data_IF_827977974004
#
_entry.id   IF_827977974004
#
_cell.length_a   1.000
_cell.length_b   1.000
_cell.length_c   1.000
_cell.angle_alpha   90.00
_cell.angle_beta   90.00
_cell.angle_gamma   90.00
#
_symmetry.space_group_name_H-M   'P 1'
#
loop_
_entity.id
_entity.type
_entity.pdbx_description
1 polymer ?
#
# COMPACT_ATOMS: atom_id res chain seq x y z
N UNK A 1 -13.72 17.92 -2.64
CA UNK A 1 -14.79 17.38 -2.85
C UNK A 1 -14.76 16.21 -3.50
N UNK A 2 -14.97 15.12 -2.47
CA UNK A 2 -15.03 13.42 -3.16
C UNK A 2 -16.04 13.46 -3.21
N UNK A 3 -16.81 12.84 -4.57
CA UNK A 3 -17.63 12.23 -4.29
C UNK A 3 -17.96 11.29 -4.06
N UNK A 4 -18.81 11.42 -3.51
CA UNK A 4 -19.22 9.87 -2.88
C UNK A 4 -19.80 8.91 -4.09
N UNK A 5 -18.68 7.67 -4.49
CA UNK A 5 -18.98 7.05 -5.43
C UNK A 5 -19.77 5.84 -4.37
N UNK A 6 -21.10 5.83 -5.33
CA UNK A 6 -22.46 5.04 -4.74
C UNK A 6 -21.99 3.43 -5.66
N UNK A 7 -20.77 3.18 -4.44
CA UNK A 7 -20.74 2.30 -4.39
C UNK A 7 -20.74 1.76 -2.72
N UNK A 8 -21.24 0.39 -2.41
CA UNK A 8 -21.86 -0.67 -1.20
C UNK A 8 -20.63 -0.56 -0.49
N UNK A 9 -19.92 -1.04 -1.07
CA UNK A 9 -18.29 -1.48 -0.67
C UNK A 9 -17.53 -0.17 0.01
N UNK A 10 -17.69 1.35 -0.58
CA UNK A 10 -16.84 2.52 -0.47
C UNK A 10 -17.73 3.15 1.06
N UNK A 11 -16.47 3.17 2.12
CA UNK A 11 -17.32 3.62 3.01
C UNK A 11 -15.81 5.00 3.19
N UNK A 12 -16.76 5.64 3.49
CA UNK A 12 -16.25 7.52 3.71
C UNK A 12 -16.53 7.79 5.43
N UNK A 13 -15.48 8.09 5.50
CA UNK A 13 -15.85 8.68 7.45
C UNK A 13 -14.86 10.02 7.30
N UNK A 14 -15.36 10.93 7.89
CA UNK A 14 -14.47 12.11 8.22
C UNK A 14 -14.38 12.26 9.82
N UNK A 15 -12.98 12.25 9.63
CA UNK A 15 -12.37 12.47 10.89
C UNK A 15 -11.33 13.86 11.14
N UNK A 16 -11.11 13.85 12.39
CA UNK A 16 -10.31 15.50 12.86
C UNK A 16 -8.99 15.09 12.26
N UNK A 17 -8.37 15.98 11.48
CA UNK A 17 -6.82 15.53 10.99
C UNK A 17 -5.88 15.41 11.89
N UNK A 18 -5.71 14.16 12.26
CA UNK A 18 -4.56 13.82 13.17
C UNK A 18 -2.74 13.70 12.56
N UNK A 19 -3.10 14.25 11.07
CA UNK A 19 -2.21 13.65 10.14
C UNK A 19 -2.01 12.47 9.62
N UNK A 20 -1.09 11.85 8.70
CA UNK A 20 -1.50 11.15 7.59
C UNK A 20 -1.26 9.61 8.24
N UNK A 21 0.25 9.01 9.28
CA UNK A 21 -0.42 7.76 9.77
C UNK A 21 -1.54 7.83 11.28
N UNK A 22 -1.90 8.78 11.54
CA UNK A 22 -3.33 8.37 12.57
C UNK A 22 -4.75 8.57 11.89
N UNK A 23 -4.94 9.12 10.64
CA UNK A 23 -5.53 9.31 10.62
C UNK A 23 -5.66 8.10 8.91
N UNK A 24 -4.94 7.16 8.27
CA UNK A 24 -4.78 5.63 7.54
C UNK A 24 -4.87 4.58 8.79
N UNK A 25 -4.28 4.81 10.31
CA UNK A 25 -4.45 3.49 10.81
C UNK A 25 -6.01 3.43 11.24
N UNK A 26 -6.86 5.21 11.57
CA UNK A 26 -8.15 5.25 11.48
C UNK A 26 -9.07 4.06 10.55
N UNK A 27 -8.72 4.83 9.40
CA UNK A 27 -9.23 4.29 7.75
C UNK A 27 -8.98 2.70 7.93
N UNK A 28 -8.09 1.96 8.37
CA UNK A 28 -7.50 0.46 8.27
C UNK A 28 -8.32 -0.51 9.31
N UNK A 29 -8.71 0.55 10.53
CA UNK A 29 -9.90 -0.26 11.91
C UNK A 29 -11.08 -0.35 11.11
N UNK A 30 -11.58 -0.02 9.98
CA UNK A 30 -12.75 0.37 8.99
C UNK A 30 -12.55 -1.53 8.51
N UNK A 31 -11.73 -1.21 7.80
CA UNK A 31 -11.14 -2.58 6.87
C UNK A 31 -11.72 -4.10 7.37
N UNK A 32 -12.49 -4.29 6.47
CA UNK A 32 -12.56 -6.21 6.88
C UNK A 32 -12.12 -7.37 5.81
N UNK A 33 -11.31 -6.38 5.09
CA UNK A 33 -10.49 -7.45 4.02
C UNK A 33 -9.70 -8.21 4.63
N UNK A 34 -9.13 -8.79 4.36
CA UNK A 34 -7.33 -10.33 4.55
C UNK A 34 -6.75 -9.39 4.24
N UNK A 35 -6.40 -8.39 3.50
CA UNK A 35 -5.40 -7.77 2.74
C UNK A 35 -5.99 -6.17 3.37
N UNK A 36 -4.73 -5.02 3.17
CA UNK A 36 -5.19 -4.06 3.57
C UNK A 36 -4.21 -2.95 1.97
N UNK A 37 -4.37 -2.89 1.43
CA UNK A 37 -3.41 -1.90 0.28
C UNK A 37 -3.38 -0.36 0.74
N UNK A 38 -2.31 -0.12 0.45
CA UNK A 38 -2.24 1.50 0.81
C UNK A 38 -2.14 1.79 -0.25
N UNK A 39 -3.27 3.22 -0.64
CA UNK A 39 -3.25 3.81 -1.81
C UNK A 39 -3.13 5.25 -1.37
N UNK A 40 -2.53 6.06 -2.36
CA UNK A 40 -2.46 7.88 -1.67
C UNK A 40 -3.81 8.37 -3.07
N UNK A 41 -4.01 9.50 -2.36
CA UNK A 41 -5.42 10.47 -3.07
C UNK A 41 -5.63 10.17 -4.25
N UNK A 42 -4.02 10.68 -4.95
CA UNK A 42 -3.59 11.44 -6.27
C UNK A 42 -3.31 10.29 -6.96
N UNK A 43 -3.33 9.05 -6.47
CA UNK A 43 -2.82 7.34 -6.98
C UNK A 43 -4.04 7.05 -7.86
N UNK A 44 -4.10 6.19 -8.78
CA UNK A 44 -5.05 5.23 -9.70
C UNK A 44 -4.58 4.10 -10.02
N UNK A 45 -5.29 2.97 -9.39
CA UNK A 45 -5.06 1.44 -10.02
C UNK A 45 -5.15 1.35 -11.41
N UNK A 46 -4.37 1.11 -12.10
CA UNK A 46 -4.45 -0.17 -13.01
C UNK A 46 -5.75 -1.21 -13.30
N UNK A 47 -6.76 -1.41 -14.46
CA UNK A 47 -7.47 -2.12 -14.04
C UNK A 47 -7.66 -3.78 -13.69
N UNK A 48 -6.29 -3.85 -13.92
CA UNK A 48 -5.81 -5.33 -13.41
C UNK A 48 -4.75 -5.19 -11.91
N UNK A 49 -4.62 -4.53 -11.42
CA UNK A 49 -3.72 -3.98 -10.68
C UNK A 49 -4.38 -4.87 -9.18
N UNK A 50 -5.21 -4.79 -8.45
CA UNK A 50 -5.81 -6.35 -7.81
C UNK A 50 -6.30 -7.24 -8.01
N UNK A 51 -6.61 -7.96 -9.32
CA UNK A 51 -6.20 -9.58 -9.70
C UNK A 51 -5.03 -10.01 -9.71
N UNK A 52 -4.10 -8.98 -10.10
CA UNK A 52 -3.12 -9.54 -10.00
C UNK A 52 -2.18 -9.54 -8.86
N UNK A 53 -2.57 -8.91 -7.90
CA UNK A 53 -2.06 -8.77 -6.33
C UNK A 53 -2.98 -9.94 -5.60
N UNK A 54 -4.02 -10.29 -6.05
CA UNK A 54 -4.92 -11.71 -5.91
C UNK A 54 -3.98 -12.42 -5.94
N UNK A 55 -4.11 -12.91 -7.57
CA UNK A 55 -3.65 -13.99 -7.64
C UNK A 55 -2.14 -14.13 -7.69
N UNK A 56 -1.33 -13.41 -6.99
CA UNK A 56 -0.25 -13.41 -6.77
C UNK A 56 -0.46 -14.45 -4.98
N UNK A 57 -1.39 -13.40 -4.14
CA UNK A 57 -1.37 -14.06 -2.93
C UNK A 57 -1.39 -15.61 -3.48
N UNK A 58 -3.05 -15.53 -4.17
CA UNK A 58 -3.03 -17.24 -4.11
C UNK A 58 -2.19 -17.92 -4.27
N UNK A 59 -1.26 -17.62 -5.06
CA UNK A 59 0.51 -18.26 -5.52
C UNK A 59 1.41 -18.54 -4.59
N UNK A 60 1.35 -17.37 -3.89
CA UNK A 60 2.42 -17.66 -2.80
C UNK A 60 2.09 -17.49 -1.50
N UNK A 61 1.42 -17.40 -0.95
CA UNK A 61 0.40 -16.86 0.29
C UNK A 61 1.34 -16.00 1.33
N UNK A 62 2.06 -15.16 0.57
CA UNK A 62 2.60 -14.00 1.07
C UNK A 62 1.33 -12.96 1.83
N UNK A 63 2.53 -12.51 2.87
CA UNK A 63 1.62 -11.83 3.98
C UNK A 63 2.18 -10.16 3.01
N UNK A 64 3.16 -9.71 2.48
CA UNK A 64 3.66 -8.71 1.89
C UNK A 64 3.92 -8.75 1.07
N UNK A 65 3.21 -7.84 -0.01
CA UNK A 65 3.02 -7.58 -1.62
C UNK A 65 3.54 -6.32 -1.79
N UNK A 66 4.11 -5.99 -2.80
CA UNK A 66 4.16 -4.64 -4.09
C UNK A 66 4.57 -4.50 -5.44
N UNK A 67 3.83 -3.76 -6.29
CA UNK A 67 3.75 -4.01 -7.99
C UNK A 67 4.84 -2.86 -7.93
N UNK A 68 4.66 -3.07 -9.27
CA UNK A 68 5.57 -1.64 -10.32
C UNK A 68 4.54 -0.54 -10.02
N UNK A 69 4.69 0.62 -10.62
CA UNK A 69 4.14 1.59 -10.45
C UNK A 69 4.32 2.41 -11.84
N UNK A 70 3.55 3.29 -12.37
CA UNK A 70 4.24 4.02 -13.94
C UNK A 70 3.17 5.36 -13.24
N UNK A 71 3.87 6.47 -13.75
CA UNK A 71 4.01 8.11 -13.83
C UNK A 71 3.06 8.31 -15.41
N UNK A 72 2.00 8.99 -14.81
CA UNK A 72 1.38 9.41 -16.20
C UNK A 72 1.02 11.24 -15.77
N UNK A 73 1.11 11.83 -17.07
CA UNK A 73 0.83 13.20 -16.72
C UNK A 73 -0.43 13.84 -17.49
N UNK A 74 -1.34 12.88 -17.78
CA UNK A 74 -2.46 13.11 -18.49
C UNK A 74 -3.65 12.16 -18.14
N UNK A 75 -3.28 11.09 -18.52
CA UNK A 75 -4.54 10.10 -18.24
C UNK A 75 -3.76 8.90 -17.97
N UNK A 76 -4.12 7.63 -18.05
CA UNK A 76 -3.36 6.47 -17.60
C UNK A 76 -2.68 5.47 -18.58
N UNK A 77 -4.05 6.20 -20.18
CA UNK A 77 -3.08 5.17 -21.36
C UNK A 77 -2.10 5.96 -21.79
N UNK A 78 -1.65 6.59 -21.58
CA UNK A 78 -0.05 7.75 -21.86
C UNK A 78 0.57 7.87 -20.71
N UNK A 79 1.08 6.76 -20.06
CA UNK A 79 2.82 7.03 -19.31
C UNK A 79 3.47 7.65 -19.33
N UNK A 80 4.13 8.67 -18.36
CA UNK A 80 5.44 9.44 -18.98
C UNK A 80 6.49 8.96 -18.43
N UNK A 81 6.61 7.56 -17.84
CA UNK A 81 7.59 6.70 -16.85
C UNK A 81 6.97 5.57 -16.26
N UNK A 82 7.72 4.46 -16.46
CA UNK A 82 7.35 3.22 -15.74
C UNK A 82 8.67 3.62 -14.46
N UNK A 83 8.26 2.77 -13.15
CA UNK A 83 9.64 2.21 -12.19
C UNK A 83 9.13 1.13 -11.97
N UNK A 84 9.84 0.22 -12.97
CA UNK A 84 9.87 -1.01 -13.01
C UNK A 84 11.09 -1.42 -11.27
N UNK A 85 10.33 -1.54 -10.35
CA UNK A 85 11.02 -1.97 -8.49
C UNK A 85 11.93 -3.34 -8.97
N UNK A 86 12.79 -3.68 -8.51
CA UNK A 86 13.57 -5.07 -7.81
C UNK A 86 12.70 -5.89 -7.32
N UNK A 87 13.06 -7.20 -7.61
CA UNK A 87 12.46 -8.13 -6.50
C UNK A 87 12.72 -7.84 -5.26
N UNK A 88 12.50 -8.32 -3.99
CA UNK A 88 13.21 -8.09 -3.33
C UNK A 88 14.36 -8.14 -2.51
N UNK A 89 14.71 -6.63 -2.20
CA UNK A 89 16.07 -6.81 -2.04
C UNK A 89 16.43 -5.84 -0.47
N UNK A 90 16.54 -6.61 0.30
CA UNK A 90 16.89 -6.01 1.87
C UNK A 90 17.69 -4.84 2.02
N UNK A 91 19.07 -4.63 1.60
CA UNK A 91 20.03 -3.69 1.49
C UNK A 91 19.65 -2.60 0.67
N UNK A 92 18.62 -2.84 -0.07
CA UNK A 92 18.20 -1.89 -1.04
C UNK A 92 17.13 -0.77 -0.32
N UNK A 93 15.83 -1.64 0.40
CA UNK A 93 14.89 -1.09 1.39
C UNK A 93 15.51 -0.28 2.86
N UNK A 94 17.02 -0.47 2.93
CA UNK A 94 17.37 -0.21 4.20
C UNK A 94 17.89 1.56 3.80
N UNK A 95 18.23 1.33 2.67
CA UNK A 95 18.80 3.13 1.81
C UNK A 95 17.57 3.73 1.33
N UNK A 96 16.95 3.34 0.57
CA UNK A 96 15.42 3.95 -0.15
C UNK A 96 14.66 2.96 -0.30
N UNK A 97 13.04 3.91 0.26
CA UNK A 97 11.86 2.75 0.22
C UNK A 97 11.54 3.25 -1.49
N UNK A 98 11.75 2.07 -1.78
CA UNK A 98 11.48 1.50 -3.72
C UNK A 98 10.18 1.07 -3.73
N UNK A 99 9.44 0.54 -2.16
CA UNK A 99 8.40 -0.23 -2.64
C UNK A 99 7.08 0.98 -2.91
N UNK A 100 7.45 2.45 -2.12
CA UNK A 100 6.44 3.08 -2.52
C UNK A 100 5.08 2.33 -2.82
N UNK A 101 4.25 2.75 -3.53
CA UNK A 101 2.42 1.98 -3.93
C UNK A 101 2.76 1.32 -5.01
N UNK A 102 2.01 -0.02 -5.54
CA UNK A 102 1.49 -0.22 -4.52
C UNK A 102 1.72 -1.12 -3.51
N UNK A 103 1.63 -1.12 -2.30
CA UNK A 103 2.20 -1.70 -1.40
C UNK A 103 0.49 -2.41 -0.43
N UNK A 104 0.41 -3.77 -0.25
CA UNK A 104 -0.17 -4.74 0.44
C UNK A 104 0.18 -5.58 1.35
N UNK A 105 -0.63 -5.86 2.54
CA UNK A 105 -0.10 -5.93 3.52
C UNK A 105 -1.61 -7.13 3.97
N UNK A 106 -1.13 -8.20 3.95
CA UNK A 106 -2.04 -9.10 5.21
C UNK A 106 -2.59 -8.18 6.25
N UNK A 107 -3.75 -8.21 6.79
CA UNK A 107 -4.43 -7.26 7.59
C UNK A 107 -3.67 -7.75 9.40
N UNK A 108 -4.13 -8.76 9.09
CA UNK A 108 -3.25 -9.47 10.56
C UNK A 108 -1.59 -9.08 10.62
N UNK A 109 -0.95 -8.81 9.70
CA UNK A 109 0.21 -8.69 9.91
C UNK A 109 -0.14 -6.84 10.32
N UNK A 110 -0.35 -6.32 9.60
CA UNK A 110 -0.69 -5.22 9.76
C UNK A 110 -1.20 -4.57 11.06
N UNK A 111 -2.15 -5.16 11.86
CA UNK A 111 -2.40 -5.09 12.98
C UNK A 111 -1.39 -5.69 14.14
N UNK A 112 -0.92 -6.59 13.99
CA UNK A 112 0.55 -7.22 14.66
C UNK A 112 1.95 -6.34 14.79
N UNK A 113 1.71 -5.32 13.85
CA UNK A 113 2.46 -4.21 13.76
C UNK A 113 2.24 -2.87 14.44
N UNK A 114 1.31 -2.70 15.10
CA UNK A 114 0.42 -1.87 15.20
C UNK A 114 0.31 -1.10 14.63
N UNK A 115 -0.15 -0.93 12.86
CA UNK A 115 -0.09 -0.23 11.31
C UNK A 115 1.02 1.12 11.65
N UNK A 116 0.85 2.19 11.15
CA UNK A 116 1.72 3.11 10.71
C UNK A 116 2.16 3.97 11.99
N UNK A 117 3.05 4.16 12.37
CA UNK A 117 3.36 4.93 13.52
C UNK A 117 3.63 6.86 13.45
N UNK A 118 2.87 7.61 14.02
CA UNK A 118 3.28 8.67 13.48
C UNK A 118 4.53 9.15 14.25
N UNK A 119 5.43 9.01 14.99
CA UNK A 119 6.75 9.29 15.28
C UNK A 119 7.53 9.79 13.50
N UNK A 120 6.80 8.93 12.83
CA UNK A 120 7.29 8.74 11.15
C UNK A 120 6.85 9.51 10.13
N UNK A 121 5.92 10.18 10.65
CA UNK A 121 5.15 11.18 9.51
C UNK A 121 5.95 11.92 8.37
N UNK A 122 5.36 11.19 7.00
CA UNK A 122 6.67 11.82 5.87
C UNK A 122 7.59 10.70 5.71
N UNK A 123 7.44 9.44 6.32
CA UNK A 123 8.09 8.15 6.38
C UNK A 123 7.56 7.20 7.15
N UNK A 124 5.92 6.99 7.19
CA UNK A 124 5.47 6.14 7.55
C UNK A 124 5.23 4.59 7.06
N UNK A 125 5.25 5.05 6.06
CA UNK A 125 4.90 3.97 4.97
C UNK A 125 6.70 2.85 4.74
N UNK A 126 7.81 3.62 4.44
CA UNK A 126 8.99 3.00 4.89
C UNK A 126 9.04 2.48 6.22
N UNK A 127 8.83 3.28 7.31
CA UNK A 127 8.75 2.57 8.77
C UNK A 127 8.21 0.95 8.68
N UNK A 128 7.09 1.33 8.08
CA UNK A 128 6.11 -0.06 8.31
C UNK A 128 6.55 -1.28 7.37
N UNK A 129 7.40 -1.00 6.00
CA UNK A 129 7.67 -2.05 5.36
C UNK A 129 9.08 -2.72 5.79
N UNK A 130 9.72 -1.44 6.48
CA UNK A 130 11.27 -2.36 7.29
C UNK A 130 10.36 -3.33 8.40
N UNK A 131 9.49 -2.80 9.23
CA UNK A 131 8.83 -4.04 10.49
C UNK A 131 8.06 -4.74 9.29
N UNK A 132 7.68 -4.90 8.48
CA UNK A 132 6.86 -5.75 7.86
C UNK A 132 7.83 -6.58 7.44
N UNK A 133 8.87 -6.45 6.36
CA UNK A 133 9.82 -7.51 6.07
C UNK A 133 10.86 -7.95 7.37
N UNK A 134 11.03 -7.77 8.23
CA UNK A 134 11.69 -7.99 9.79
C UNK A 134 10.83 -9.42 9.89
N UNK A 135 9.59 -8.96 9.96
CA UNK A 135 8.96 -10.26 9.91
C UNK A 135 8.26 -11.35 9.41
N UNK A 136 8.21 -10.75 8.12
CA UNK A 136 8.13 -11.60 6.90
C UNK A 136 9.70 -12.42 6.13
N UNK A 137 10.22 -12.05 6.52
CA UNK A 137 11.72 -12.17 6.01
C UNK A 137 11.90 -11.54 4.48
N UNK A 138 10.58 -11.21 4.21
CA UNK A 138 10.77 -10.22 2.88
C UNK A 138 9.34 -9.92 2.29
N UNK A 139 9.32 -9.48 0.96
CA UNK A 139 8.08 -9.51 0.39
C UNK A 139 8.07 -10.11 -1.10
N UNK A 140 6.81 -10.04 -1.67
CA UNK A 140 6.67 -10.51 -3.31
C UNK A 140 6.39 -9.21 -3.90
N UNK A 141 7.04 -9.15 -4.74
CA UNK A 141 7.07 -8.46 -6.55
C UNK A 141 6.28 -8.59 -7.44
N UNK A 142 4.99 -8.38 -7.72
CA UNK A 142 4.31 -8.35 -8.68
C UNK A 142 4.59 -8.00 -9.91
#
# INVERSE_FOLDING_TARGET
MVEQAEDERSCLVCVENQGIPANTNSAAQLATGEYIALLDHDDLLAPHALYEMAKAVMETEADFLYSDEALFAKDMLHPAAGHFKPDYAHQYLLNVNYIAHLAMLRRSLFEQLGGLRPAFDGSQDHDLYLRAVERTGGAVHV
#
